data_IF_977776229325
#
_entry.id   IF_977776229325
#
_cell.length_a   1.000
_cell.length_b   1.000
_cell.length_c   1.000
_cell.angle_alpha   90.00
_cell.angle_beta   90.00
_cell.angle_gamma   90.00
#
_symmetry.space_group_name_H-M   'P 1'
#
loop_
_entity.id
_entity.type
_entity.pdbx_description
1 polymer ?
#
# COMPACT_ATOMS: atom_id res chain seq x y z
N UNK A 1 44.68 32.96 66.59
CA UNK A 1 44.53 33.44 65.38
C UNK A 1 44.38 32.76 64.30
N UNK A 2 43.12 32.57 63.71
CA UNK A 2 43.06 31.69 62.76
C UNK A 2 43.10 30.41 62.26
N UNK A 3 41.87 29.53 62.46
CA UNK A 3 41.68 28.72 61.37
C UNK A 3 39.78 28.74 60.79
N UNK A 4 39.55 28.91 59.71
CA UNK A 4 37.69 28.75 59.67
C UNK A 4 37.82 27.21 58.53
N UNK A 5 36.68 26.81 58.99
CA UNK A 5 36.71 25.90 58.16
C UNK A 5 35.16 25.51 57.82
N UNK A 6 35.26 25.06 55.83
CA UNK A 6 33.29 25.27 55.35
C UNK A 6 33.03 24.23 56.13
N UNK A 7 32.06 24.28 56.27
CA UNK A 7 30.46 23.57 55.77
C UNK A 7 29.91 23.47 54.46
N UNK A 8 29.99 22.64 53.48
CA UNK A 8 29.90 22.78 52.21
C UNK A 8 28.45 21.75 52.09
N UNK A 9 27.38 22.12 51.81
CA UNK A 9 26.02 21.40 52.18
C UNK A 9 25.93 20.17 50.37
N UNK A 10 25.87 19.16 51.31
CA UNK A 10 25.68 18.12 50.02
C UNK A 10 23.42 18.06 49.42
N UNK A 11 23.20 18.77 48.77
CA UNK A 11 21.99 18.73 48.40
C UNK A 11 21.93 18.20 46.73
N UNK A 12 21.75 17.05 46.28
CA UNK A 12 22.12 16.16 45.54
C UNK A 12 20.55 15.73 44.60
N UNK A 13 19.92 16.84 44.03
CA UNK A 13 19.16 16.99 42.55
C UNK A 13 18.52 15.22 42.26
N UNK A 14 17.54 14.54 43.22
CA UNK A 14 16.47 13.63 41.94
C UNK A 14 16.28 14.26 40.92
N UNK A 15 16.67 14.49 39.80
CA UNK A 15 15.95 14.22 38.59
C UNK A 15 15.55 13.48 38.23
N UNK A 16 13.91 13.63 37.64
CA UNK A 16 13.05 11.96 37.37
C UNK A 16 13.68 11.68 35.89
N UNK A 17 13.85 10.22 36.23
CA UNK A 17 13.67 9.60 34.84
C UNK A 17 12.23 9.62 34.07
N UNK A 18 11.92 10.72 33.51
CA UNK A 18 10.73 10.27 33.18
C UNK A 18 11.31 9.86 31.43
N UNK A 19 11.44 8.75 31.20
CA UNK A 19 11.54 8.12 29.89
C UNK A 19 10.74 8.31 28.84
N UNK A 20 10.91 8.63 27.48
CA UNK A 20 10.21 9.49 26.59
C UNK A 20 8.88 7.99 26.38
N UNK A 21 8.02 7.76 26.91
CA UNK A 21 6.71 7.50 26.53
C UNK A 21 6.52 7.13 24.82
N UNK A 22 6.85 6.35 24.40
CA UNK A 22 6.67 6.66 22.89
C UNK A 22 5.15 6.07 22.61
N UNK A 23 4.36 7.02 22.82
CA UNK A 23 2.59 6.96 22.53
C UNK A 23 2.35 6.10 21.58
N UNK A 24 2.66 4.78 21.15
CA UNK A 24 1.85 3.82 20.15
C UNK A 24 0.65 4.95 19.76
N UNK A 25 0.29 5.67 18.70
CA UNK A 25 -0.80 6.02 17.81
C UNK A 25 -1.87 4.89 18.11
N UNK A 26 -2.49 4.61 18.94
CA UNK A 26 -3.39 3.57 18.91
C UNK A 26 -3.87 4.19 17.46
N UNK A 27 -3.81 3.21 16.54
CA UNK A 27 -5.10 3.18 15.33
C UNK A 27 -6.49 2.82 15.25
N UNK A 28 -7.20 3.72 15.16
CA UNK A 28 -9.13 2.99 15.52
C UNK A 28 -9.13 1.63 14.89
N UNK A 29 -10.29 1.14 15.62
CA UNK A 29 -10.77 -0.40 14.36
C UNK A 29 -11.96 -0.15 14.53
N UNK A 30 -12.12 -0.38 13.03
CA UNK A 30 -13.88 -0.60 12.20
C UNK A 30 -14.16 -1.64 12.98
N UNK A 31 -15.00 -1.93 13.82
CA UNK A 31 -15.65 -3.20 14.16
C UNK A 31 -16.73 -3.69 12.81
N UNK A 32 -16.30 -5.21 13.08
CA UNK A 32 -16.89 -6.36 11.66
C UNK A 32 -17.90 -6.85 12.30
N UNK A 33 -19.13 -7.19 11.76
CA UNK A 33 -19.87 -8.03 12.57
C UNK A 33 -19.59 -9.23 12.58
N UNK A 34 -20.26 -9.57 13.63
CA UNK A 34 -19.66 -11.06 14.23
C UNK A 34 -19.72 -12.14 12.99
N UNK A 35 -20.63 -12.26 12.39
CA UNK A 35 -21.06 -13.46 11.48
C UNK A 35 -20.45 -13.23 10.02
N UNK A 36 -19.52 -12.13 10.41
CA UNK A 36 -18.64 -11.37 8.65
C UNK A 36 -17.25 -12.15 8.53
N UNK A 37 -17.41 -13.44 7.40
CA UNK A 37 -16.16 -14.13 7.53
C UNK A 37 -15.01 -12.91 7.28
N UNK A 38 -14.07 -12.88 7.53
CA UNK A 38 -12.70 -12.04 7.62
C UNK A 38 -11.67 -12.45 6.68
N UNK A 39 -11.49 -11.85 5.25
CA UNK A 39 -9.89 -11.80 4.61
C UNK A 39 -8.85 -11.69 5.15
N UNK A 40 -7.59 -12.07 5.34
CA UNK A 40 -6.64 -10.85 5.54
C UNK A 40 -5.91 -10.07 4.37
N UNK A 41 -6.11 -8.95 4.81
CA UNK A 41 -5.18 -8.22 3.38
C UNK A 41 -4.20 -7.36 4.58
N UNK A 42 -3.18 -7.58 3.77
CA UNK A 42 -1.39 -7.34 4.41
C UNK A 42 -1.82 -6.19 5.89
N UNK A 43 -1.06 -6.18 6.97
CA UNK A 43 -1.15 -6.06 7.94
C UNK A 43 -1.18 -4.15 8.07
N UNK A 44 -0.50 -3.66 6.97
CA UNK A 44 -0.04 -2.27 6.80
C UNK A 44 0.26 -2.26 5.01
N UNK A 45 -0.81 -1.19 4.36
CA UNK A 45 -0.51 -0.81 3.26
C UNK A 45 -0.12 0.61 3.10
N UNK A 46 0.32 1.31 2.13
CA UNK A 46 0.41 2.54 1.91
C UNK A 46 -0.13 2.74 0.51
N UNK A 47 -0.96 3.04 -0.20
CA UNK A 47 -1.64 3.75 -1.18
C UNK A 47 -1.82 4.62 -1.74
N UNK A 48 -0.95 5.02 -2.24
CA UNK A 48 -0.91 6.78 -3.17
C UNK A 48 -0.67 7.71 -1.84
N UNK A 49 0.26 7.11 -1.15
CA UNK A 49 1.27 8.25 -0.03
C UNK A 49 0.53 8.13 1.27
N UNK A 50 -1.05 7.29 1.23
CA UNK A 50 -1.56 6.91 2.54
C UNK A 50 -1.65 5.60 2.86
N UNK A 51 -0.70 5.71 4.38
CA UNK A 51 -0.54 4.80 5.19
C UNK A 51 -2.14 4.65 5.32
N UNK A 52 -2.27 3.14 5.75
CA UNK A 52 -3.75 1.95 5.84
C UNK A 52 -3.61 0.61 6.38
N UNK A 53 -4.62 0.41 7.56
CA UNK A 53 -4.85 -0.59 7.90
C UNK A 53 -6.41 -0.87 7.28
N UNK A 54 -5.72 -2.78 6.78
CA UNK A 54 -7.51 -2.96 5.70
C UNK A 54 -7.92 -4.15 6.21
N UNK A 55 -9.10 -4.04 6.21
CA UNK A 55 -9.43 -5.79 6.57
C UNK A 55 -10.66 -6.32 5.75
N UNK A 56 -10.28 -6.87 4.76
CA UNK A 56 -11.67 -7.72 3.94
C UNK A 56 -12.66 -8.49 4.58
N UNK A 57 -13.80 -8.39 4.03
CA UNK A 57 -14.95 -9.17 4.63
C UNK A 57 -15.93 -9.79 3.52
N UNK A 58 -16.82 -10.75 3.98
CA UNK A 58 -17.84 -11.21 3.53
C UNK A 58 -18.75 -11.60 4.61
N UNK A 59 -20.04 -10.78 3.97
CA UNK A 59 -21.20 -11.15 4.63
C UNK A 59 -22.70 -11.51 3.95
N UNK A 60 -22.68 -12.36 4.55
CA UNK A 60 -24.52 -13.16 3.90
C UNK A 60 -25.75 -12.54 4.25
N UNK A 61 -25.55 -10.86 3.78
CA UNK A 61 -26.90 -10.00 4.01
C UNK A 61 -26.97 -9.09 2.74
N UNK A 62 -28.20 -8.72 3.01
CA UNK A 62 -28.34 -7.87 1.54
C UNK A 62 -27.47 -6.27 1.82
N UNK A 63 -27.40 -5.58 0.32
CA UNK A 63 -26.70 -4.51 0.70
C UNK A 63 -26.84 -3.44 1.71
N UNK A 64 -28.35 -3.19 1.39
CA UNK A 64 -29.04 -1.99 2.59
C UNK A 64 -29.16 -2.47 3.84
N UNK A 65 -28.88 -4.00 4.36
CA UNK A 65 -28.86 -4.11 6.26
C UNK A 65 -27.02 -4.00 6.02
N UNK A 66 -26.39 -4.30 5.16
CA UNK A 66 -24.82 -4.09 5.70
C UNK A 66 -24.46 -2.66 5.79
N UNK A 67 -25.31 -1.65 4.99
CA UNK A 67 -24.98 -0.15 5.11
C UNK A 67 -25.93 0.19 6.15
N UNK A 68 -26.97 -0.09 6.57
CA UNK A 68 -27.80 0.62 7.75
C UNK A 68 -26.35 -0.14 9.24
N UNK A 69 -25.89 -1.28 9.46
CA UNK A 69 -25.04 -1.63 9.94
C UNK A 69 -23.71 -0.75 10.45
N UNK A 70 -23.01 -0.58 8.64
CA UNK A 70 -22.18 0.03 9.12
C UNK A 70 -22.06 1.73 9.68
N UNK A 71 -23.45 2.14 9.19
CA UNK A 71 -24.18 3.67 9.14
C UNK A 71 -23.98 3.95 10.67
N UNK A 72 -24.75 2.54 11.16
CA UNK A 72 -24.76 2.73 12.45
C UNK A 72 -23.95 2.70 13.62
N UNK A 73 -22.67 2.14 13.06
CA UNK A 73 -21.37 2.16 14.01
C UNK A 73 -20.26 3.04 13.78
N UNK A 74 -20.39 3.39 12.54
CA UNK A 74 -19.65 4.85 11.87
C UNK A 74 -20.12 6.57 12.49
N UNK A 75 -21.61 6.21 12.91
CA UNK A 75 -22.24 7.38 13.24
C UNK A 75 -23.39 8.19 12.59
N UNK A 76 -23.54 9.57 12.65
CA UNK A 76 -24.42 10.32 12.01
C UNK A 76 -23.77 10.85 10.59
N UNK A 77 -22.21 10.95 11.78
CA UNK A 77 -21.18 12.19 10.09
C UNK A 77 -21.09 11.18 9.32
N UNK A 78 -21.07 9.61 9.15
CA UNK A 78 -20.34 9.37 7.94
C UNK A 78 -21.44 9.55 6.80
N UNK A 79 -20.27 9.66 5.94
CA UNK A 79 -21.03 10.22 4.33
C UNK A 79 -20.88 8.81 3.98
N UNK A 80 -22.04 8.57 2.59
CA UNK A 80 -22.11 7.55 2.31
C UNK A 80 -22.32 8.42 0.85
N UNK A 81 -21.22 7.22 -0.22
CA UNK A 81 -20.81 8.03 -1.51
C UNK A 81 -21.40 6.59 -2.36
N UNK A 82 -21.31 6.63 -3.88
CA UNK A 82 -21.40 5.72 -4.38
C UNK A 82 -19.77 5.20 -5.63
N UNK A 83 -19.40 4.15 -5.10
CA UNK A 83 -17.91 3.71 -6.09
C UNK A 83 -18.29 3.35 -7.67
N UNK A 84 -17.22 3.20 -8.67
CA UNK A 84 -17.46 2.71 -9.86
C UNK A 84 -17.28 1.49 -9.57
N UNK A 85 -18.35 0.92 -10.65
CA UNK A 85 -18.62 -0.61 -10.56
C UNK A 85 -19.81 -0.73 -9.83
N UNK A 86 -20.72 0.14 -9.45
CA UNK A 86 -21.68 -0.17 -8.57
C UNK A 86 -21.90 -0.54 -6.86
N UNK A 87 -20.56 -0.13 -6.66
CA UNK A 87 -20.36 -0.40 -5.21
C UNK A 87 -20.81 0.86 -4.35
N UNK A 88 -20.61 1.05 -2.87
CA UNK A 88 -20.86 1.61 -2.19
C UNK A 88 -20.14 2.15 -1.05
N UNK A 89 -19.76 3.33 -0.61
CA UNK A 89 -18.57 3.42 0.67
C UNK A 89 -19.53 3.99 1.58
N UNK A 90 -18.80 4.12 2.46
CA UNK A 90 -19.50 5.01 3.94
C UNK A 90 -17.85 4.99 4.41
N UNK A 91 -17.65 6.99 5.17
CA UNK A 91 -16.87 7.39 5.57
C UNK A 91 -16.78 8.42 6.38
N UNK A 92 -15.62 8.59 7.63
CA UNK A 92 -15.62 9.45 8.43
C UNK A 92 -14.64 9.67 8.86
N UNK A 93 -14.47 10.92 9.23
CA UNK A 93 -12.91 11.84 9.96
C UNK A 93 -12.98 11.23 11.36
N UNK A 94 -12.42 10.67 11.87
CA UNK A 94 -12.09 10.17 13.39
C UNK A 94 -10.74 10.70 13.83
N UNK A 95 -10.63 12.12 14.40
CA UNK A 95 -9.38 12.65 14.39
C UNK A 95 -8.24 12.80 13.52
N UNK A 96 -6.97 12.26 13.32
CA UNK A 96 -6.03 12.04 12.61
C UNK A 96 -6.31 11.17 11.12
N UNK A 97 -7.17 10.31 11.62
CA UNK A 97 -7.60 9.33 11.03
C UNK A 97 -8.84 9.33 10.20
N UNK A 98 -9.03 8.72 8.40
CA UNK A 98 -10.13 8.52 7.62
C UNK A 98 -10.14 6.93 8.02
N UNK A 99 -11.66 6.83 8.60
CA UNK A 99 -12.32 5.55 8.15
C UNK A 99 -13.27 5.55 6.98
N UNK A 100 -13.62 4.49 6.58
CA UNK A 100 -14.26 4.06 5.32
C UNK A 100 -14.12 2.53 5.09
N UNK A 101 -15.82 2.56 4.67
CA UNK A 101 -16.37 0.75 4.51
C UNK A 101 -16.47 0.92 2.95
N UNK A 102 -15.97 0.19 2.11
CA UNK A 102 -15.99 -0.16 0.24
C UNK A 102 -17.33 -1.48 0.95
N UNK A 103 -17.95 -1.60 -0.07
CA UNK A 103 -19.24 -2.14 -0.06
C UNK A 103 -19.26 -3.04 -1.36
N UNK A 104 -19.78 -4.14 -1.85
CA UNK A 104 -20.06 -4.69 -3.10
C UNK A 104 -21.10 -5.60 -2.99
N UNK A 105 -22.17 -5.71 -3.75
CA UNK A 105 -23.19 -6.85 -3.60
C UNK A 105 -22.87 -7.66 -4.00
N UNK A 106 -23.03 -9.50 -4.03
CA UNK A 106 -22.45 -10.63 -4.69
C UNK A 106 -23.97 -10.70 -4.74
N UNK A 107 -23.81 -12.33 -5.02
CA UNK A 107 -24.96 -13.10 -5.66
C UNK A 107 -25.60 -13.69 -3.95
N UNK A 108 -24.71 -13.47 -3.05
CA UNK A 108 -24.59 -14.59 -2.06
C UNK A 108 -24.59 -13.26 -0.17
N UNK A 109 -24.75 -11.77 -1.24
CA UNK A 109 -24.36 -11.03 0.01
C UNK A 109 -23.39 -10.15 -0.37
N UNK A 110 -22.99 -9.27 0.68
CA UNK A 110 -21.58 -8.70 0.18
C UNK A 110 -20.16 -8.92 0.70
N UNK A 111 -19.76 -8.08 -0.20
CA UNK A 111 -18.02 -8.69 -0.15
C UNK A 111 -17.86 -6.84 0.60
N UNK A 112 -16.63 -6.98 1.36
CA UNK A 112 -16.44 -5.40 1.37
C UNK A 112 -15.02 -5.17 2.16
N UNK A 113 -14.58 -3.84 2.06
CA UNK A 113 -13.04 -3.68 2.66
C UNK A 113 -13.42 -2.67 3.68
N UNK A 114 -12.93 -3.12 5.31
CA UNK A 114 -13.04 -1.71 6.05
C UNK A 114 -11.32 -1.48 5.90
N UNK A 115 -11.24 0.47 5.66
CA UNK A 115 -10.21 0.94 5.76
C UNK A 115 -10.03 1.99 7.14
N UNK A 116 -9.07 1.64 7.23
CA UNK A 116 -8.29 2.87 8.91
C UNK A 116 -7.32 3.31 7.59
N UNK A 117 -7.21 5.04 7.07
CA UNK A 117 -6.16 5.46 6.90
C UNK A 117 -5.85 6.98 8.21
N UNK A 118 -4.51 6.74 7.66
CA UNK A 118 -3.43 7.79 8.64
C UNK A 118 -3.49 9.08 7.77
N UNK A 119 -4.34 9.84 7.68
CA UNK A 119 -4.39 11.27 6.94
C UNK A 119 -3.02 12.39 7.46
N UNK A 120 -2.79 12.16 8.95
CA UNK A 120 -1.68 13.27 9.18
C UNK A 120 -0.50 12.40 8.85
N UNK A 121 -0.15 11.06 8.78
CA UNK A 121 0.79 10.56 8.35
C UNK A 121 1.24 10.77 6.73
N UNK A 122 0.19 10.94 6.08
CA UNK A 122 0.21 10.95 4.82
C UNK A 122 0.38 12.34 4.11
N UNK A 123 0.17 12.84 4.92
CA UNK A 123 0.53 14.67 4.65
C UNK A 123 1.90 15.31 5.41
N UNK A 124 2.23 14.24 6.32
CA UNK A 124 3.36 14.67 6.86
C UNK A 124 4.72 13.52 5.37
N UNK A 125 4.58 12.83 5.39
CA UNK A 125 5.22 11.82 4.83
C UNK A 125 5.33 12.24 2.40
N UNK A 126 4.28 13.14 2.43
CA UNK A 126 3.63 13.25 1.11
C UNK A 126 4.94 13.55 0.49
N UNK A 127 5.89 14.75 0.51
CA UNK A 127 6.99 14.61 -0.20
C UNK A 127 8.17 13.20 -0.49
N UNK A 128 8.00 12.68 0.80
CA UNK A 128 8.44 11.37 0.91
C UNK A 128 7.95 10.52 -0.52
N UNK A 129 6.78 10.55 -0.30
CA UNK A 129 6.00 9.37 -1.53
C UNK A 129 6.07 10.19 -2.79
N UNK A 130 6.22 11.52 -2.86
CA UNK A 130 6.52 12.06 -4.49
C UNK A 130 7.64 11.72 -4.80
N UNK A 131 8.73 12.02 -3.96
CA UNK A 131 9.99 11.64 -4.36
C UNK A 131 10.36 9.75 -4.87
N UNK A 132 9.40 8.95 -3.89
CA UNK A 132 9.70 7.67 -4.41
C UNK A 132 8.83 7.17 -5.66
N UNK A 133 8.18 8.05 -5.92
CA UNK A 133 7.04 8.11 -7.32
C UNK A 133 7.93 8.47 -8.58
N UNK A 134 8.35 9.87 -8.15
CA UNK A 134 9.85 10.19 -9.25
C UNK A 134 10.41 9.11 -9.50
N UNK A 135 11.32 8.60 -8.85
CA UNK A 135 12.28 7.42 -8.81
C UNK A 135 11.63 6.42 -9.49
N UNK A 136 11.02 6.12 -9.29
CA UNK A 136 10.19 4.37 -10.02
C UNK A 136 9.33 5.23 -11.46
N UNK A 137 9.14 6.35 -12.13
CA UNK A 137 8.83 6.56 -13.15
C UNK A 137 9.95 6.78 -14.04
N UNK A 138 11.25 7.33 -13.17
CA UNK A 138 12.73 7.37 -13.85
C UNK A 138 13.27 6.33 -14.21
N UNK A 139 12.61 4.63 -13.49
CA UNK A 139 13.27 3.58 -14.17
C UNK A 139 12.97 3.07 -15.21
N UNK A 140 11.47 3.93 -15.56
CA UNK A 140 10.55 3.41 -16.98
C UNK A 140 11.36 4.64 -17.82
N UNK A 141 12.15 5.84 -17.99
CA UNK A 141 12.70 6.55 -18.51
C UNK A 141 11.35 7.63 -18.97
N UNK A 142 11.70 8.58 -19.82
CA UNK A 142 10.73 9.53 -20.25
C UNK A 142 9.46 9.05 -20.80
N UNK A 143 8.37 9.96 -20.07
CA UNK A 143 7.06 9.66 -20.82
C UNK A 143 6.28 8.59 -19.82
N UNK A 144 7.23 8.04 -19.15
CA UNK A 144 6.52 7.06 -17.92
C UNK A 144 5.45 7.77 -17.30
N UNK A 145 4.15 7.31 -16.84
CA UNK A 145 3.22 8.02 -15.85
C UNK A 145 3.20 6.93 -14.83
N UNK A 146 3.15 6.99 -13.70
CA UNK A 146 2.95 6.26 -12.15
C UNK A 146 1.30 6.48 -12.33
N UNK A 147 0.38 5.45 -12.61
CA UNK A 147 -0.94 5.43 -12.44
C UNK A 147 -1.15 4.66 -10.79
N UNK A 148 -0.56 4.02 -10.13
CA UNK A 148 -0.89 3.30 -8.82
C UNK A 148 0.94 3.09 -8.74
N UNK A 149 1.22 3.15 -7.57
CA UNK A 149 2.03 3.09 -6.44
C UNK A 149 1.80 2.30 -4.93
N UNK A 150 2.26 1.22 -4.83
CA UNK A 150 1.33 0.41 -3.30
C UNK A 150 2.66 -0.17 -2.51
N UNK A 151 2.85 0.41 -1.28
CA UNK A 151 3.86 -0.54 -0.48
C UNK A 151 2.46 -0.92 0.42
N UNK A 152 2.73 -2.41 0.79
CA UNK A 152 2.85 -3.41 1.84
C UNK A 152 3.79 -3.96 2.70
N UNK A 153 3.56 -3.88 4.29
CA UNK A 153 4.46 -4.30 5.27
C UNK A 153 3.95 -5.80 5.71
N UNK A 154 4.34 -6.59 5.42
CA UNK A 154 3.45 -8.10 6.54
C UNK A 154 4.91 -8.63 7.36
N UNK A 155 4.90 -9.18 8.14
CA UNK A 155 5.67 -10.42 9.08
C UNK A 155 6.94 -10.68 8.67
N UNK A 156 8.11 -10.28 8.48
CA UNK A 156 9.18 -10.61 7.10
C UNK A 156 9.34 -10.04 5.96
N UNK A 157 8.32 -9.38 5.71
CA UNK A 157 8.31 -8.91 3.95
C UNK A 157 8.14 -7.58 3.88
N UNK A 158 8.46 -7.23 2.71
CA UNK A 158 7.78 -5.86 2.26
C UNK A 158 7.63 -5.99 1.04
N UNK A 159 6.78 -5.58 0.55
CA UNK A 159 5.95 -5.30 -0.84
C UNK A 159 5.60 -4.17 -1.62
N UNK A 160 6.24 -4.02 -3.20
CA UNK A 160 5.92 -3.08 -4.22
C UNK A 160 5.34 -3.41 -5.08
N UNK A 161 4.07 -3.00 -5.37
CA UNK A 161 2.78 -3.08 -6.11
C UNK A 161 2.90 -1.84 -6.91
N UNK A 162 3.47 -1.63 -8.72
CA UNK A 162 3.31 -0.26 -9.16
C UNK A 162 3.06 -0.48 -10.46
N UNK A 163 2.15 0.66 -10.76
CA UNK A 163 1.46 0.46 -12.19
C UNK A 163 1.89 1.60 -12.80
N UNK A 164 1.92 1.40 -13.96
CA UNK A 164 2.30 2.98 -14.88
C UNK A 164 2.22 2.78 -16.60
N UNK A 165 1.76 3.73 -16.72
CA UNK A 165 1.77 3.53 -18.80
C UNK A 165 3.36 4.01 -19.35
N UNK A 166 3.16 3.58 -20.24
CA UNK A 166 4.51 4.14 -20.74
C UNK A 166 3.96 4.39 -22.84
N UNK A 167 4.79 5.18 -23.30
CA UNK A 167 4.44 5.58 -24.42
C UNK A 167 5.01 4.47 -25.60
N UNK A 168 6.01 3.88 -25.13
CA UNK A 168 6.63 2.97 -25.81
C UNK A 168 6.46 1.71 -26.39
N UNK A 169 6.69 1.07 -26.89
CA UNK A 169 6.24 -0.56 -27.60
C UNK A 169 6.07 -1.30 -26.51
N UNK A 170 5.07 -2.76 -26.10
CA UNK A 170 5.65 -3.71 -24.83
C UNK A 170 7.02 -4.13 -25.22
N UNK A 171 7.33 -4.29 -26.61
CA UNK A 171 8.89 -4.84 -26.81
C UNK A 171 9.65 -4.22 -25.85
N UNK A 172 10.08 -2.39 -26.25
CA UNK A 172 10.73 -1.66 -25.85
C UNK A 172 10.99 -1.28 -24.68
N UNK A 173 9.51 -1.48 -23.78
CA UNK A 173 9.46 -1.32 -22.73
C UNK A 173 9.58 -2.55 -21.91
N UNK A 174 10.04 -3.78 -22.29
CA UNK A 174 10.43 -5.02 -21.97
C UNK A 174 11.71 -5.13 -21.24
N UNK A 175 12.38 -4.90 -22.72
CA UNK A 175 14.10 -4.18 -23.14
C UNK A 175 14.51 -3.73 -22.20
N UNK A 176 14.10 -2.30 -21.54
CA UNK A 176 14.34 -1.22 -20.52
C UNK A 176 14.32 -1.98 -19.53
N UNK A 177 12.90 -2.69 -18.86
CA UNK A 177 12.65 -2.78 -17.65
C UNK A 177 13.88 -4.15 -17.17
N UNK A 178 14.01 -5.01 -18.12
CA UNK A 178 15.02 -6.02 -17.98
C UNK A 178 16.45 -5.49 -17.61
N UNK A 179 16.99 -4.72 -18.48
CA UNK A 179 18.24 -3.91 -18.34
C UNK A 179 18.58 -3.23 -16.84
N UNK A 180 17.07 -2.85 -16.46
CA UNK A 180 17.16 -1.78 -15.16
C UNK A 180 17.28 -2.98 -13.91
N UNK A 181 16.23 -3.76 -14.32
CA UNK A 181 16.72 -5.12 -13.20
C UNK A 181 17.64 -5.72 -13.33
N UNK A 182 18.11 -6.10 -13.79
CA UNK A 182 19.43 -6.50 -13.98
C UNK A 182 20.73 -5.91 -13.36
N UNK A 183 20.36 -4.72 -13.92
CA UNK A 183 21.87 -3.33 -13.07
C UNK A 183 21.57 -3.63 -11.85
N UNK A 184 20.41 -3.83 -10.99
CA UNK A 184 19.84 -3.89 -9.65
C UNK A 184 20.35 -4.87 -9.29
N UNK A 185 21.05 -6.20 -9.65
CA UNK A 185 21.05 -7.42 -9.19
C UNK A 185 20.68 -8.71 -9.41
N UNK A 186 19.19 -8.60 -10.21
CA UNK A 186 18.49 -8.83 -10.51
C UNK A 186 18.67 -10.03 -11.42
N UNK A 187 18.28 -11.21 -11.58
CA UNK A 187 18.38 -11.89 -12.69
C UNK A 187 17.22 -12.61 -13.35
N UNK A 188 17.18 -12.88 -14.21
CA UNK A 188 15.82 -12.89 -15.13
C UNK A 188 15.79 -14.68 -14.71
N UNK A 189 14.77 -15.41 -14.24
CA UNK A 189 14.43 -16.42 -14.57
C UNK A 189 13.63 -17.46 -15.37
N UNK A 190 12.58 -16.29 -15.93
CA UNK A 190 11.06 -16.59 -17.02
C UNK A 190 10.93 -15.58 -17.26
N UNK A 191 10.60 -16.05 -18.74
CA UNK A 191 9.83 -14.97 -19.72
C UNK A 191 8.63 -15.74 -20.75
N UNK A 192 7.73 -15.42 -20.82
CA UNK A 192 6.81 -15.98 -21.19
C UNK A 192 6.02 -14.28 -22.08
N UNK A 193 5.87 -14.17 -23.79
CA UNK A 193 5.85 -13.52 -24.17
C UNK A 193 4.92 -13.90 -25.37
N UNK A 194 3.32 -13.61 -25.58
CA UNK A 194 2.38 -13.24 -26.26
C UNK A 194 2.88 -12.67 -27.67
N UNK A 195 3.33 -13.16 -28.82
CA UNK A 195 3.53 -12.47 -30.07
C UNK A 195 1.99 -12.71 -31.06
N UNK A 196 2.02 -10.95 -31.46
CA UNK A 196 1.23 -11.36 -33.21
C UNK A 196 1.27 -13.12 -33.81
N UNK A 197 2.37 -14.12 -33.63
CA UNK A 197 2.37 -14.87 -34.05
C UNK A 197 0.97 -16.11 -33.81
N UNK A 198 0.62 -15.83 -32.24
CA UNK A 198 -0.21 -17.31 -31.68
C UNK A 198 -1.44 -16.81 -31.59
N UNK A 199 -2.56 -17.29 -31.93
CA UNK A 199 -3.95 -17.12 -31.81
C UNK A 199 -5.08 -16.73 -30.66
N UNK A 200 -5.43 -15.56 -31.51
CA UNK A 200 -6.30 -14.54 -30.21
C UNK A 200 -6.63 -14.82 -29.19
N UNK A 201 -6.55 -16.13 -28.53
CA UNK A 201 -7.28 -16.09 -27.26
C UNK A 201 -6.29 -15.62 -26.14
N UNK A 202 -5.03 -15.18 -25.94
CA UNK A 202 -4.35 -14.65 -25.09
C UNK A 202 -4.09 -13.44 -24.75
N UNK A 203 -4.20 -12.49 -24.15
CA UNK A 203 -4.11 -11.06 -23.96
C UNK A 203 -2.04 -10.97 -24.62
N UNK A 204 -2.31 -10.16 -25.37
CA UNK A 204 -0.73 -9.56 -25.83
C UNK A 204 0.00 -8.94 -25.15
N UNK A 205 1.62 -9.38 -25.11
CA UNK A 205 1.92 -8.50 -23.39
C UNK A 205 3.07 -9.79 -23.11
N UNK A 206 4.12 -9.12 -22.72
CA UNK A 206 5.42 -10.42 -21.92
C UNK A 206 4.85 -10.16 -20.43
N UNK A 207 5.33 -11.48 -19.75
CA UNK A 207 5.68 -11.88 -18.10
C UNK A 207 6.91 -11.96 -17.94
N UNK A 208 7.47 -11.10 -16.59
CA UNK A 208 9.27 -11.49 -16.65
C UNK A 208 8.98 -11.63 -14.91
N UNK A 209 9.69 -12.92 -14.69
CA UNK A 209 9.99 -13.18 -13.24
C UNK A 209 11.89 -13.08 -13.42
N UNK A 210 11.71 -11.98 -12.17
CA UNK A 210 12.93 -11.59 -11.74
C UNK A 210 13.29 -12.30 -10.11
N UNK A 211 15.01 -13.11 -10.10
CA UNK A 211 15.16 -13.37 -8.42
C UNK A 211 16.54 -12.70 -8.55
N UNK A 212 16.17 -12.32 -6.86
CA UNK A 212 17.72 -12.04 -6.46
C UNK A 212 17.52 -12.36 -4.67
N UNK A 213 19.29 -12.37 -4.29
CA UNK A 213 19.35 -12.46 -2.65
C UNK A 213 18.25 -12.19 -2.12
N UNK A 214 16.81 -12.53 -1.62
CA UNK A 214 16.30 -12.68 -0.58
C UNK A 214 15.00 -11.42 -1.24
N UNK A 215 14.98 -11.21 -2.51
CA UNK A 215 14.19 -10.44 -3.53
C UNK A 215 13.53 -10.91 -4.66
N UNK A 216 12.48 -10.81 -4.79
CA UNK A 216 11.76 -11.29 -6.31
C UNK A 216 10.84 -10.44 -6.98
N UNK A 217 10.83 -10.42 -8.37
CA UNK A 217 9.94 -9.15 -8.88
C UNK A 217 9.36 -10.16 -9.85
N UNK A 218 7.83 -9.75 -10.30
CA UNK A 218 7.02 -9.97 -11.37
C UNK A 218 6.83 -8.93 -11.97
N UNK A 219 7.14 -8.64 -13.23
CA UNK A 219 6.91 -7.90 -14.59
C UNK A 219 5.73 -8.18 -15.46
N UNK A 220 4.85 -7.99 -15.76
CA UNK A 220 3.76 -7.91 -16.83
C UNK A 220 3.46 -6.40 -17.46
N UNK A 221 3.50 -6.87 -19.13
CA UNK A 221 3.70 -5.69 -19.63
C UNK A 221 2.73 -6.23 -21.10
N UNK A 222 1.83 -5.00 -21.28
CA UNK A 222 0.75 -4.96 -22.02
C UNK A 222 0.75 -4.14 -23.11
N UNK A 223 -0.35 -3.88 -23.64
CA UNK A 223 -0.66 -2.82 -24.90
C UNK A 223 -1.56 -2.03 -23.90
N UNK A 224 -1.16 -0.73 -24.23
CA UNK A 224 -2.05 0.44 -23.77
C UNK A 224 -2.41 0.31 -24.26
N UNK A 225 -4.16 1.54 -23.78
CA UNK A 225 -5.38 1.69 -24.25
C UNK A 225 -5.46 2.58 -25.55
N UNK A 226 -4.46 3.79 -24.98
CA UNK A 226 -3.95 4.67 -26.09
C UNK A 226 -2.95 4.41 -26.98
N UNK A 227 -2.55 3.63 -27.36
CA UNK A 227 -1.19 3.53 -28.01
C UNK A 227 0.03 2.89 -26.80
N UNK A 228 1.31 2.41 -27.11
CA UNK A 228 2.04 2.36 -26.05
C UNK A 228 2.16 0.74 -25.45
N UNK A 229 2.30 1.13 -24.33
CA UNK A 229 2.22 -0.02 -23.14
C UNK A 229 1.80 0.23 -21.66
N UNK A 230 1.79 -0.38 -20.95
CA UNK A 230 1.00 -0.62 -19.36
C UNK A 230 2.27 -1.87 -18.59
N UNK A 231 2.48 -1.34 -17.57
CA UNK A 231 3.72 -2.03 -16.88
C UNK A 231 2.72 -2.10 -15.49
N UNK A 232 2.76 -3.20 -15.00
CA UNK A 232 2.54 -4.05 -13.79
C UNK A 232 3.62 -4.44 -13.15
N UNK A 233 4.02 -3.94 -11.82
CA UNK A 233 5.24 -4.84 -11.57
C UNK A 233 5.05 -5.08 -9.52
N UNK A 234 5.08 -6.31 -9.58
CA UNK A 234 5.13 -6.77 -8.26
C UNK A 234 6.45 -6.78 -7.76
N UNK A 235 7.40 -6.38 -6.39
CA UNK A 235 8.93 -6.47 -6.39
C UNK A 235 8.62 -6.77 -4.87
N UNK A 236 8.73 -8.13 -4.15
CA UNK A 236 8.76 -8.43 -3.10
C UNK A 236 10.33 -8.59 -1.81
N UNK A 237 10.38 -8.15 -1.12
CA UNK A 237 11.79 -8.06 -0.44
C UNK A 237 11.94 -8.97 1.03
N UNK A 238 12.65 -9.53 1.42
CA UNK A 238 12.61 -10.06 2.90
C UNK A 238 13.38 -9.59 3.77
N UNK A 239 12.63 -8.95 4.68
CA UNK A 239 13.25 -8.36 6.08
C UNK A 239 14.78 -8.76 6.65
N UNK A 240 15.71 -8.01 6.67
CA UNK A 240 17.23 -8.26 6.74
C UNK A 240 17.95 -8.29 5.54
N UNK A 241 17.22 -8.69 4.18
CA UNK A 241 18.62 -8.66 3.37
C UNK A 241 19.00 -7.45 2.59
N UNK A 242 19.74 -7.45 2.50
CA UNK A 242 20.37 -6.18 1.60
C UNK A 242 19.62 -5.53 0.39
N UNK A 243 19.63 -4.15 0.61
CA UNK A 243 18.82 -3.19 -0.22
C UNK A 243 19.57 -3.01 -1.56
#
# INVERSE_FOLDING_TARGET
MSRAFCSLGLGLLLLGLAGPAWATAVWPVIALPEQAQRASVGQQVEARGVPMRLQAFEWAVPMAQALAWFQRQLGADAVLAPLAGGGQVLGRMQGPHYLSVQLQATVGGVKGVAAVSDMAAAWRDRASYAALRERWERRLGYGAQTQGLTLSQDPGKESLHWVASHPDTVQGTVQRLRAELLAEGFRLEREVSVDDSQPRQLPRGSNLWFAAPGREAIVVVTPGPSGGSTVVMNVVTQQGSPR
#
